data_IF_372687008058
#
_entry.id   IF_372687008058
#
_cell.length_a   1.000
_cell.length_b   1.000
_cell.length_c   1.000
_cell.angle_alpha   90.00
_cell.angle_beta   90.00
_cell.angle_gamma   90.00
#
_symmetry.space_group_name_H-M   'P 1'
#
loop_
_entity.id
_entity.type
_entity.pdbx_description
1 polymer ?
#
# COMPACT_ATOMS: atom_id res chain seq x y z
N UNK A 1 15.23 26.90 -6.60
CA UNK A 1 14.37 25.76 -6.05
C UNK A 1 12.63 26.01 -6.80
N UNK A 2 12.40 24.86 -7.47
CA UNK A 2 11.00 25.07 -7.85
C UNK A 2 10.29 24.95 -6.89
N UNK A 3 8.99 25.88 -6.99
CA UNK A 3 7.67 25.29 -6.12
C UNK A 3 7.16 24.19 -5.61
N UNK A 4 6.97 23.54 -4.83
CA UNK A 4 5.78 22.33 -4.59
C UNK A 4 5.03 22.70 -5.32
N UNK A 5 5.13 21.41 -5.85
CA UNK A 5 3.69 21.60 -6.38
C UNK A 5 2.80 19.97 -6.44
N UNK A 6 0.77 20.10 -6.11
CA UNK A 6 0.37 19.02 -5.97
C UNK A 6 0.36 18.03 -7.33
N UNK A 7 -0.01 17.26 -7.17
CA UNK A 7 -0.47 16.08 -7.93
C UNK A 7 -1.67 17.23 -8.64
N UNK A 8 -2.30 16.93 -9.67
CA UNK A 8 -3.61 17.31 -10.53
C UNK A 8 -4.67 16.85 -9.59
N UNK A 9 -5.67 17.91 -9.73
CA UNK A 9 -7.17 17.73 -8.54
C UNK A 9 -6.34 17.06 -7.36
N UNK A 10 -5.22 17.20 -6.78
CA UNK A 10 -4.82 17.59 -5.54
C UNK A 10 -4.42 17.92 -4.11
N UNK A 11 -5.13 19.06 -3.28
CA UNK A 11 -4.59 19.49 -3.08
C UNK A 11 -3.35 19.62 -2.16
N UNK A 12 -2.46 20.72 -2.16
CA UNK A 12 -0.99 20.80 -1.64
C UNK A 12 -0.97 20.71 -0.47
N UNK A 13 -2.07 21.46 0.62
CA UNK A 13 -2.31 21.26 2.17
C UNK A 13 -3.60 21.38 2.36
N UNK A 14 -3.83 20.76 3.36
CA UNK A 14 -4.31 20.00 4.46
C UNK A 14 -4.36 20.99 5.78
N UNK A 15 -5.54 21.10 6.46
CA UNK A 15 -5.61 21.91 7.65
C UNK A 15 -6.31 20.78 8.31
N UNK A 16 -5.68 20.11 9.86
CA UNK A 16 -6.59 19.15 10.84
C UNK A 16 -6.53 20.22 12.02
N UNK A 17 -6.83 19.35 13.35
CA UNK A 17 -7.14 19.85 14.17
C UNK A 17 -5.30 20.10 15.14
N UNK A 18 -4.53 19.40 14.95
CA UNK A 18 -2.58 19.78 14.81
C UNK A 18 -2.45 20.93 14.40
N UNK A 19 -2.94 21.07 13.33
CA UNK A 19 -2.55 22.04 12.44
C UNK A 19 -1.99 22.08 11.02
N UNK A 20 -1.74 22.86 9.62
CA UNK A 20 -1.64 22.77 8.66
C UNK A 20 -0.67 22.70 7.83
N UNK A 21 -0.81 21.40 7.32
CA UNK A 21 0.70 20.63 6.44
C UNK A 21 0.76 20.62 5.12
N UNK A 22 1.91 20.87 4.30
CA UNK A 22 2.07 20.43 2.96
C UNK A 22 2.22 19.00 3.14
N UNK A 23 1.75 18.60 1.92
CA UNK A 23 1.85 16.97 1.22
C UNK A 23 1.86 17.02 0.48
N UNK A 24 4.21 17.36 0.23
CA UNK A 24 4.62 16.89 -1.19
C UNK A 24 5.09 15.77 -1.86
N UNK A 25 4.06 15.79 -3.34
CA UNK A 25 4.74 14.47 -3.90
C UNK A 25 5.96 14.15 -4.60
N UNK A 26 6.52 13.39 -4.29
CA UNK A 26 8.39 13.07 -4.52
C UNK A 26 7.58 12.85 -6.35
N UNK A 27 7.84 13.09 -7.28
CA UNK A 27 7.92 12.06 -8.59
C UNK A 27 9.03 11.77 -9.09
N UNK A 28 9.28 10.44 -9.26
CA UNK A 28 10.01 9.75 -9.97
C UNK A 28 9.65 8.73 -11.00
N UNK A 29 11.06 7.80 -11.44
CA UNK A 29 10.34 6.88 -12.58
C UNK A 29 9.88 6.20 -11.98
N UNK A 30 9.02 5.24 -12.61
CA UNK A 30 8.47 3.91 -12.47
C UNK A 30 9.58 2.80 -11.86
N UNK A 31 9.40 2.22 -10.39
CA UNK A 31 9.85 1.06 -9.88
C UNK A 31 9.87 0.36 -10.68
N UNK A 32 10.84 -0.87 -10.44
CA UNK A 32 10.67 -1.98 -11.03
C UNK A 32 11.25 -3.17 -10.47
N UNK A 33 11.13 -4.39 -10.50
CA UNK A 33 11.36 -5.65 -9.89
C UNK A 33 12.49 -5.43 -10.52
N UNK A 34 13.66 -5.70 -9.04
CA UNK A 34 15.20 -5.53 -8.89
C UNK A 34 15.80 -4.40 -8.67
N UNK A 35 15.06 -3.35 -8.48
CA UNK A 35 15.27 -1.83 -7.94
C UNK A 35 15.39 -1.87 -5.92
N UNK A 36 16.55 -1.55 -6.20
CA UNK A 36 17.22 -1.60 -4.40
C UNK A 36 16.37 -0.01 -3.83
N UNK A 37 15.67 -0.56 -2.97
CA UNK A 37 14.61 0.58 -2.21
C UNK A 37 15.46 1.64 -1.31
N UNK A 38 16.69 1.98 -0.61
CA UNK A 38 17.22 2.79 -0.32
C UNK A 38 18.38 3.10 -1.49
N UNK A 39 18.52 2.86 -2.18
CA UNK A 39 19.17 3.27 -3.45
C UNK A 39 17.96 4.45 -4.25
N UNK A 40 16.76 4.19 -4.66
CA UNK A 40 15.88 4.57 -4.91
C UNK A 40 15.40 6.08 -3.88
N UNK A 41 15.13 5.29 -2.83
CA UNK A 41 14.53 6.71 -1.76
C UNK A 41 15.71 7.62 -1.86
N UNK A 42 17.14 7.40 -1.98
CA UNK A 42 17.61 8.11 -1.39
C UNK A 42 17.85 8.68 -3.08
N UNK A 43 17.68 8.98 -4.14
CA UNK A 43 18.02 9.41 -4.94
C UNK A 43 16.94 10.31 -5.18
N UNK A 44 15.41 9.95 -4.91
CA UNK A 44 14.26 10.95 -4.98
C UNK A 44 13.93 11.78 -3.97
N UNK A 45 14.33 11.04 -2.60
CA UNK A 45 13.98 12.21 -1.35
C UNK A 45 15.32 12.66 -0.74
N UNK A 46 16.09 12.60 -0.75
CA UNK A 46 17.27 12.85 0.08
C UNK A 46 17.65 14.64 -0.49
N UNK A 47 17.35 15.03 -1.57
CA UNK A 47 17.24 16.32 -1.92
C UNK A 47 15.97 17.07 -1.55
N UNK A 48 14.90 16.51 -1.05
CA UNK A 48 13.69 17.33 -0.86
C UNK A 48 13.15 17.22 0.53
N UNK A 49 13.34 16.12 1.30
CA UNK A 49 13.41 16.39 2.72
C UNK A 49 13.77 17.15 3.28
N UNK A 50 13.82 17.80 4.68
CA UNK A 50 14.06 18.64 5.47
C UNK A 50 13.87 18.30 6.77
N UNK A 51 14.43 19.01 7.82
CA UNK A 51 14.65 19.16 8.80
C UNK A 51 13.09 19.21 9.70
N UNK A 52 12.66 18.22 10.38
CA UNK A 52 11.14 18.28 11.15
C UNK A 52 10.33 17.58 9.74
N UNK A 53 10.50 17.27 8.88
CA UNK A 53 9.84 16.50 7.65
C UNK A 53 9.38 14.95 7.90
N UNK A 54 7.90 14.61 7.37
CA UNK A 54 7.68 12.95 7.84
C UNK A 54 8.01 12.39 6.37
N UNK A 55 8.48 12.12 6.32
CA UNK A 55 8.81 10.88 4.81
C UNK A 55 7.47 10.13 5.44
N UNK A 56 6.76 9.82 3.85
CA UNK A 56 6.03 8.95 3.68
C UNK A 56 5.64 7.97 2.18
N UNK A 57 6.41 6.93 2.38
CA UNK A 57 6.28 5.45 1.02
C UNK A 57 5.55 4.94 1.00
N UNK A 58 4.99 5.01 -0.29
CA UNK A 58 3.71 3.24 -0.60
C UNK A 58 3.94 2.62 -0.34
N UNK A 59 3.21 1.45 0.63
CA UNK A 59 3.44 0.03 0.60
C UNK A 59 3.87 -0.94 -0.91
N UNK A 60 3.37 -0.12 -2.30
CA UNK A 60 3.31 -0.67 -3.31
C UNK A 60 5.37 -0.72 -4.22
N UNK A 61 5.22 0.33 -3.74
CA UNK A 61 7.02 0.39 -3.85
C UNK A 61 8.16 -1.02 -3.13
N UNK A 62 7.73 -0.59 -1.87
CA UNK A 62 8.45 -1.52 -0.68
C UNK A 62 8.16 -3.31 -1.13
N UNK A 63 6.96 -3.31 -1.62
CA UNK A 63 6.44 -4.48 -2.31
C UNK A 63 7.07 -4.67 -3.13
N UNK A 64 7.01 -3.84 -4.29
CA UNK A 64 7.97 -4.51 -5.54
C UNK A 64 9.42 -4.64 -5.66
N UNK A 65 10.29 -3.75 -4.64
CA UNK A 65 11.41 -3.84 -4.41
C UNK A 65 11.71 -4.75 -3.80
N UNK A 66 10.70 -5.61 -2.93
CA UNK A 66 11.09 -6.82 -2.33
C UNK A 66 10.87 -8.14 -3.14
N UNK A 67 10.74 -7.77 -4.29
CA UNK A 67 10.05 -8.95 -5.38
C UNK A 67 8.63 -9.65 -4.70
N UNK A 68 7.88 -8.52 -4.60
CA UNK A 68 6.02 -8.96 -4.13
C UNK A 68 5.09 -8.73 -5.37
N UNK A 69 5.85 -8.48 -6.40
CA UNK A 69 5.17 -8.46 -7.59
C UNK A 69 5.47 -9.32 -8.72
N UNK A 70 4.00 -9.97 -9.01
CA UNK A 70 4.47 -11.21 -9.90
C UNK A 70 3.01 -10.79 -10.92
N UNK A 71 3.57 -10.84 -11.95
CA UNK A 71 2.89 -10.52 -13.40
C UNK A 71 2.02 -11.95 -13.70
N UNK A 72 0.69 -11.72 -13.48
CA UNK A 72 -0.54 -12.70 -14.24
C UNK A 72 -0.09 -13.72 -14.33
N UNK A 73 0.84 -13.96 -15.71
CA UNK A 73 1.43 -15.04 -16.54
C UNK A 73 2.09 -16.05 -15.59
N UNK A 74 3.29 -15.33 -14.98
CA UNK A 74 4.13 -16.00 -13.40
C UNK A 74 3.25 -16.55 -12.68
N UNK A 75 1.27 -16.77 -12.57
CA UNK A 75 0.98 -17.28 -11.57
C UNK A 75 0.25 -18.28 -12.07
N UNK A 76 0.20 -19.59 -11.52
CA UNK A 76 -0.25 -20.36 -12.34
C UNK A 76 -1.41 -20.88 -10.87
N UNK A 77 -2.34 -20.64 -11.08
CA UNK A 77 -3.73 -21.24 -10.37
C UNK A 77 -3.76 -22.11 -9.80
N UNK A 78 -3.90 -22.92 -8.62
CA UNK A 78 -4.15 -24.76 -8.44
C UNK A 78 -5.72 -24.66 -8.68
N UNK A 79 -6.62 -25.75 -9.18
CA UNK A 79 -7.92 -25.76 -9.20
C UNK A 79 -8.69 -25.52 -7.38
N UNK A 80 -8.05 -25.31 -6.53
CA UNK A 80 -8.69 -24.89 -5.57
C UNK A 80 -8.94 -23.50 -5.50
N UNK A 81 -8.10 -22.97 -5.93
CA UNK A 81 -7.84 -21.14 -5.88
C UNK A 81 -8.75 -21.01 -6.86
N UNK A 82 -9.41 -21.87 -8.38
CA UNK A 82 -9.98 -21.01 -9.25
C UNK A 82 -11.36 -21.70 -8.42
N UNK A 83 -11.47 -22.75 -7.80
CA UNK A 83 -13.36 -22.85 -7.02
C UNK A 83 -13.23 -21.67 -5.89
N UNK A 84 -12.22 -21.58 -5.19
CA UNK A 84 -12.16 -20.69 -4.13
C UNK A 84 -12.99 -18.93 -4.41
N UNK A 85 -12.03 -18.70 -5.19
CA UNK A 85 -12.08 -17.11 -5.77
C UNK A 85 -13.97 -17.00 -6.51
N UNK A 86 -14.74 -17.95 -7.03
CA UNK A 86 -15.81 -17.92 -7.21
C UNK A 86 -17.05 -17.68 -5.78
N UNK A 87 -16.49 -17.79 -4.99
CA UNK A 87 -17.19 -17.16 -3.48
C UNK A 87 -16.45 -15.98 -3.23
N UNK A 88 -15.74 -15.86 -3.69
CA UNK A 88 -15.47 -13.90 -3.31
C UNK A 88 -17.00 -13.32 -3.56
N UNK A 89 -17.11 -12.42 -2.48
CA UNK A 89 -17.99 -11.27 -2.85
C UNK A 89 -17.26 -9.87 -3.47
N UNK A 90 -17.94 -9.62 -5.27
CA UNK A 90 -17.36 -8.70 -5.74
C UNK A 90 -17.83 -7.39 -5.26
N UNK A 91 -16.65 -6.40 -5.04
CA UNK A 91 -17.08 -4.70 -4.01
C UNK A 91 -17.03 -3.79 -5.38
N UNK A 92 -17.37 -2.60 -4.89
CA UNK A 92 -17.10 -1.30 -5.63
C UNK A 92 -15.34 -0.92 -5.73
N UNK A 93 -14.84 -1.53 -4.59
CA UNK A 93 -13.46 -1.29 -4.14
C UNK A 93 -12.31 -1.99 -4.81
N UNK A 94 -12.33 -3.12 -5.59
CA UNK A 94 -11.77 -3.84 -6.08
C UNK A 94 -12.51 -5.44 -6.45
N UNK A 95 -11.41 -6.22 -7.21
CA UNK A 95 -11.19 -7.59 -7.36
C UNK A 95 -11.07 -8.71 -5.75
N UNK A 96 -10.30 -7.59 -5.17
CA UNK A 96 -10.00 -9.11 -4.47
C UNK A 96 -9.33 -9.93 -4.41
N UNK A 97 -9.61 -11.12 -3.66
CA UNK A 97 -9.26 -12.67 -3.79
C UNK A 97 -10.49 -12.81 -4.88
N UNK A 98 -10.93 -12.21 -5.65
CA UNK A 98 -12.26 -12.64 -6.25
C UNK A 98 -11.41 -13.38 -7.68
N UNK A 99 -10.31 -13.41 -8.38
CA UNK A 99 -9.12 -13.75 -9.41
C UNK A 99 -8.61 -15.03 -8.78
N UNK A 100 -8.72 -15.82 -9.99
CA UNK A 100 -7.37 -16.84 -9.23
C UNK A 100 -6.80 -16.92 -8.98
N UNK A 101 -5.70 -15.64 -9.46
CA UNK A 101 -4.03 -15.55 -9.28
C UNK A 101 -4.07 -15.24 -7.92
N UNK A 102 -5.44 -13.79 -7.75
CA UNK A 102 -4.66 -13.49 -6.26
C UNK A 102 -5.70 -14.29 -5.01
N UNK A 103 -6.43 -15.22 -5.51
CA UNK A 103 -6.82 -16.46 -4.59
C UNK A 103 -5.49 -17.47 -4.20
N UNK A 104 -4.74 -18.09 -5.56
CA UNK A 104 -3.29 -18.31 -5.39
C UNK A 104 -2.40 -17.83 -4.89
N UNK A 105 -2.06 -16.50 -4.83
CA UNK A 105 -1.34 -15.65 -4.31
C UNK A 105 -1.41 -15.77 -2.81
N UNK A 106 -3.19 -15.45 -1.99
CA UNK A 106 -3.61 -15.79 -0.75
C UNK A 106 -2.99 -17.29 -0.05
N UNK A 107 -3.13 -18.35 -0.61
CA UNK A 107 -2.99 -20.12 -0.69
C UNK A 107 -1.51 -19.87 -0.13
N UNK A 108 -0.84 -19.38 -0.99
CA UNK A 108 0.64 -19.31 -0.98
C UNK A 108 1.14 -18.43 0.08
N UNK A 109 0.71 -17.27 0.31
CA UNK A 109 1.02 -16.21 1.49
C UNK A 109 0.83 -16.77 2.81
N UNK A 110 -0.44 -17.04 3.39
CA UNK A 110 -1.10 -17.41 4.51
C UNK A 110 -1.42 -18.52 4.45
N UNK A 111 -1.15 -19.80 3.65
CA UNK A 111 -1.08 -21.00 3.74
C UNK A 111 -2.68 -21.72 3.41
N UNK A 112 -2.61 -22.91 3.00
CA UNK A 112 -3.94 -23.45 2.63
C UNK A 112 -4.62 -23.90 3.90
N UNK A 113 -4.41 -24.19 4.50
CA UNK A 113 -5.29 -25.05 5.63
C UNK A 113 -5.79 -23.45 6.54
N UNK A 114 -5.58 -22.59 6.43
CA UNK A 114 -5.79 -20.68 7.18
C UNK A 114 -7.08 -20.36 6.29
N UNK A 115 -6.72 -20.24 4.94
CA UNK A 115 -7.41 -19.71 3.95
C UNK A 115 -8.93 -20.45 3.92
N UNK A 116 -8.59 -22.19 3.85
CA UNK A 116 -10.08 -23.20 3.94
C UNK A 116 -10.72 -22.76 5.29
N UNK A 117 -10.06 -22.79 6.45
CA UNK A 117 -10.58 -21.86 7.71
C UNK A 117 -11.37 -20.52 7.44
N UNK A 118 -10.75 -19.83 7.29
CA UNK A 118 -11.28 -18.56 6.69
C UNK A 118 -12.86 -18.89 6.41
N UNK A 119 -12.68 -19.69 4.30
CA UNK A 119 -13.58 -19.32 3.35
C UNK A 119 -15.11 -20.58 4.74
N UNK A 120 -14.63 -21.46 5.23
CA UNK A 120 -15.58 -22.14 6.13
C UNK A 120 -16.40 -21.65 7.08
N UNK A 121 -15.63 -20.87 7.63
CA UNK A 121 -16.37 -19.85 8.90
C UNK A 121 -17.08 -18.85 8.12
N UNK A 122 -16.62 -17.97 7.22
CA UNK A 122 -17.44 -16.95 6.40
C UNK A 122 -18.64 -17.42 5.81
N UNK A 123 -18.10 -18.73 5.00
CA UNK A 123 -19.75 -19.40 4.50
C UNK A 123 -20.28 -19.42 5.80
N UNK A 124 -20.53 -19.93 7.04
CA UNK A 124 -21.62 -20.06 8.17
C UNK A 124 -21.99 -18.78 8.59
N UNK A 125 -20.83 -18.08 9.20
CA UNK A 125 -21.16 -16.43 9.48
C UNK A 125 -21.96 -16.01 8.58
N UNK A 126 -21.71 -15.81 7.09
CA UNK A 126 -22.73 -15.34 6.45
C UNK A 126 -24.86 -15.90 6.14
N UNK A 127 -24.60 -16.65 6.90
CA UNK A 127 -25.63 -17.40 7.32
C UNK A 127 -26.70 -16.54 8.26
N UNK A 128 -26.11 -16.08 9.24
CA UNK A 128 -26.52 -15.17 10.29
C UNK A 128 -26.08 -13.81 9.71
N UNK A 129 -25.81 -13.67 8.80
CA UNK A 129 -25.69 -12.19 8.29
C UNK A 129 -24.33 -11.46 8.63
N UNK A 130 -23.40 -12.10 9.16
CA UNK A 130 -22.14 -11.32 9.33
C UNK A 130 -21.50 -11.34 8.38
N UNK A 131 -20.61 -10.40 8.34
CA UNK A 131 -19.56 -10.23 7.06
C UNK A 131 -18.31 -10.20 7.26
N UNK A 132 -16.83 -9.90 6.31
CA UNK A 132 -15.66 -9.62 6.65
C UNK A 132 -15.07 -10.84 7.98
N UNK A 133 -15.85 -12.12 8.40
CA UNK A 133 -15.28 -13.07 9.26
C UNK A 133 -14.26 -13.30 8.79
N UNK A 134 -14.30 -13.72 6.51
CA UNK A 134 -12.99 -14.41 6.01
C UNK A 134 -11.75 -13.60 6.06
N UNK A 135 -11.60 -12.58 6.36
CA UNK A 135 -10.24 -11.58 6.24
C UNK A 135 -10.25 -11.52 7.68
N UNK A 136 -10.35 -11.50 8.79
CA UNK A 136 -10.16 -11.59 9.88
C UNK A 136 -9.64 -12.45 10.44
N UNK A 137 -10.02 -13.86 9.66
CA UNK A 137 -9.20 -15.17 10.03
C UNK A 137 -8.37 -15.43 9.30
N UNK A 138 -8.51 -14.94 7.90
CA UNK A 138 -7.30 -15.07 6.42
C UNK A 138 -5.88 -14.28 7.04
N UNK A 139 -6.40 -13.00 7.66
CA UNK A 139 -5.63 -11.87 8.27
C UNK A 139 -5.57 -10.59 7.30
N UNK A 140 -4.17 -9.90 8.10
CA UNK A 140 -3.96 -8.52 7.14
C UNK A 140 -3.09 -8.86 6.16
N UNK A 141 -1.78 -10.22 5.93
CA UNK A 141 -1.28 -10.48 4.86
C UNK A 141 -2.43 -10.65 3.50
N UNK A 142 -3.34 -11.47 3.49
CA UNK A 142 -4.53 -11.52 2.43
C UNK A 142 -5.07 -10.38 2.27
N UNK A 143 -5.30 -9.59 3.36
CA UNK A 143 -5.94 -8.08 2.81
C UNK A 143 -5.34 -6.92 2.13
N UNK A 144 -3.87 -7.26 2.32
CA UNK A 144 -2.90 -6.63 1.19
C UNK A 144 -2.69 -6.93 0.25
N UNK A 145 -2.83 -7.96 -0.14
CA UNK A 145 -3.14 -8.70 -1.85
C UNK A 145 -3.85 -7.82 -2.65
N UNK A 146 -2.88 -6.94 -3.88
CA UNK A 146 -3.94 -6.24 -4.39
C UNK A 146 -3.75 -7.39 -5.96
N UNK A 147 -4.74 -7.21 -6.47
CA UNK A 147 -4.89 -7.54 -8.21
C UNK A 147 -4.97 -5.93 -9.27
N UNK A 148 -4.78 -6.74 -10.27
CA UNK A 148 -5.09 -5.74 -11.47
C UNK A 148 -5.94 -5.20 -11.61
N UNK A 149 -5.56 -3.80 -11.35
CA UNK A 149 -6.68 -2.50 -11.33
C UNK A 149 -6.44 -1.80 -12.48
N UNK A 150 -7.65 -1.65 -13.31
CA UNK A 150 -7.35 -0.28 -14.44
C UNK A 150 -6.85 1.00 -14.45
N UNK A 151 -5.86 1.33 -15.04
CA UNK A 151 -5.53 2.58 -14.74
C UNK A 151 -4.39 2.90 -13.89
N UNK A 152 -3.72 1.33 -13.47
CA UNK A 152 -3.09 1.50 -13.00
C UNK A 152 -1.24 1.80 -13.50
N UNK A 153 -0.45 2.30 -13.08
CA UNK A 153 0.91 2.40 -14.24
C UNK A 153 1.28 0.84 -14.53
N UNK A 154 1.60 1.07 -16.06
CA UNK A 154 1.88 -0.76 -16.52
C UNK A 154 3.90 -0.26 -15.65
N UNK A 155 3.55 -1.45 -15.41
CA UNK A 155 3.16 -2.85 -15.76
C UNK A 155 2.16 -3.17 -14.93
N UNK A 156 1.77 -2.42 -14.07
CA UNK A 156 1.35 -3.40 -12.58
C UNK A 156 -0.11 -2.81 -12.90
N UNK A 157 -0.88 -2.63 -13.78
CA UNK A 157 -2.16 -2.86 -14.05
C UNK A 157 -2.48 -4.42 -15.11
N UNK A 158 -1.23 -5.07 -14.89
CA UNK A 158 -1.53 -6.89 -15.11
C UNK A 158 -0.07 -7.66 -14.15
N UNK A 159 -0.65 -6.97 -12.78
CA UNK A 159 0.13 -7.88 -11.93
C UNK A 159 -0.59 -7.84 -10.52
N UNK A 160 -0.22 -9.00 -9.85
CA UNK A 160 -0.45 -9.25 -8.09
C UNK A 160 0.43 -9.09 -7.52
N UNK A 161 0.16 -7.93 -6.77
CA UNK A 161 1.06 -6.99 -5.41
C UNK A 161 0.44 -7.68 -4.21
N UNK A 162 1.74 -8.49 -3.35
CA UNK A 162 1.58 -9.07 -2.19
C UNK A 162 1.82 -7.73 -0.82
N UNK A 163 1.27 -7.26 -0.25
CA UNK A 163 2.09 -6.49 0.99
C UNK A 163 3.07 -6.45 1.38
N UNK A 164 3.85 -5.41 1.79
CA UNK A 164 5.16 -5.89 2.51
C UNK A 164 5.68 -6.31 3.04
N UNK A 165 6.76 -7.05 3.59
CA UNK A 165 7.44 -7.35 4.59
C UNK A 165 8.08 -6.60 5.57
N UNK A 166 7.62 -6.73 7.11
CA UNK A 166 8.68 -5.71 7.85
C UNK A 166 8.33 -4.07 7.52
N UNK A 167 7.23 -3.91 7.14
CA UNK A 167 7.10 -2.46 7.04
C UNK A 167 7.55 -1.56 7.99
N UNK A 168 7.86 -1.80 9.74
CA UNK A 168 8.41 -1.08 10.93
C UNK A 168 9.51 -1.29 10.21
N UNK A 169 10.38 -1.68 10.21
CA UNK A 169 11.67 -2.44 10.16
C UNK A 169 12.47 -1.57 8.72
N UNK A 170 11.61 -1.48 7.95
CA UNK A 170 11.64 -0.59 6.77
C UNK A 170 11.68 0.92 6.73
N UNK A 171 10.54 1.55 7.61
CA UNK A 171 10.62 2.72 7.93
C UNK A 171 11.81 3.02 8.90
N UNK A 172 12.25 2.57 9.66
CA UNK A 172 13.32 2.40 10.66
C UNK A 172 14.55 2.76 10.28
N UNK A 173 15.02 2.24 9.12
CA UNK A 173 16.08 1.65 7.93
C UNK A 173 16.08 2.84 6.86
N UNK A 174 15.14 3.27 6.04
CA UNK A 174 14.86 4.55 5.72
C UNK A 174 15.02 5.59 6.21
N UNK A 175 14.65 5.84 7.83
CA UNK A 175 14.94 6.99 8.57
C UNK A 175 16.40 7.20 8.99
N UNK A 176 16.82 6.14 9.21
CA UNK A 176 18.37 6.16 9.02
C UNK A 176 19.43 6.31 8.22
N UNK A 177 18.57 5.89 7.15
CA UNK A 177 19.39 5.72 5.90
C UNK A 177 19.19 7.28 5.55
N UNK A 178 18.45 8.09 5.34
CA UNK A 178 18.27 9.69 5.09
C UNK A 178 19.18 10.56 6.05
N UNK A 179 18.59 10.34 7.26
CA UNK A 179 19.13 10.83 8.47
C UNK A 179 18.66 12.21 8.94
N UNK A 180 17.84 13.11 7.93
CA UNK A 180 17.16 13.96 7.83
C UNK A 180 15.69 14.47 8.36
N UNK A 181 15.03 13.51 7.91
CA UNK A 181 13.51 13.72 8.21
C UNK A 181 13.22 13.21 9.51
N UNK A 182 12.56 13.92 10.21
CA UNK A 182 11.92 13.36 11.90
C UNK A 182 11.20 12.23 11.64
N UNK A 183 10.88 11.79 10.80
CA UNK A 183 9.73 10.22 11.08
C UNK A 183 9.83 9.90 9.29
N UNK A 184 9.52 8.36 9.27
CA UNK A 184 9.32 7.96 8.17
C UNK A 184 8.26 6.38 8.32
N UNK A 185 7.23 6.91 7.32
CA UNK A 185 6.19 5.77 7.40
C UNK A 185 5.96 4.60 6.15
N UNK A 186 5.79 3.96 6.08
CA UNK A 186 5.27 2.88 4.92
C UNK A 186 3.64 3.12 4.87
N UNK A 187 3.26 3.30 3.97
CA UNK A 187 1.39 3.47 3.73
C UNK A 187 1.07 2.60 2.84
N UNK A 188 -0.28 2.61 3.03
CA UNK A 188 -1.30 2.05 2.42
C UNK A 188 -2.45 3.20 2.03
N UNK A 189 -2.61 3.70 1.11
CA UNK A 189 -3.26 5.02 0.79
C UNK A 189 -4.03 5.02 -0.66
N UNK A 190 -5.21 5.32 -0.91
CA UNK A 190 -6.18 5.39 -1.68
C UNK A 190 -6.86 6.47 -1.88
N UNK A 191 -8.22 6.58 -2.36
CA UNK A 191 -8.99 8.17 -2.47
C UNK A 191 -10.14 8.24 -1.49
N UNK A 192 -10.34 6.91 -1.08
CA UNK A 192 -11.05 6.94 0.28
C UNK A 192 -10.18 6.39 1.70
N UNK A 193 -9.18 6.32 1.83
CA UNK A 193 -8.85 6.35 3.01
C UNK A 193 -7.42 5.66 2.84
N UNK A 194 -6.73 5.46 4.41
CA UNK A 194 -5.58 4.85 4.21
C UNK A 194 -5.31 3.93 5.47
N UNK A 195 -3.97 3.29 5.84
CA UNK A 195 -3.82 2.96 6.44
C UNK A 195 -2.05 3.07 6.76
N UNK A 196 -1.76 3.03 8.24
CA UNK A 196 -0.05 3.51 8.06
C UNK A 196 0.38 1.30 8.39
N UNK A 197 1.53 1.14 7.42
CA UNK A 197 1.50 -0.44 7.63
C UNK A 197 2.93 -0.33 9.14
N UNK A 198 3.68 0.43 8.91
CA UNK A 198 4.52 0.50 9.86
C UNK A 198 5.21 2.11 9.92
N UNK A 199 5.98 2.32 11.01
CA UNK A 199 6.74 3.86 10.82
C UNK A 199 7.33 3.82 11.79
N UNK A 200 7.92 5.64 12.18
CA UNK A 200 8.96 5.30 13.06
C UNK A 200 7.99 6.66 14.11
N UNK A 201 6.84 6.67 14.13
CA UNK A 201 5.75 7.53 14.87
C UNK A 201 5.15 6.46 15.61
N UNK A 202 4.78 7.49 17.14
CA UNK A 202 3.90 6.54 18.06
C UNK A 202 2.72 6.47 17.35
N UNK A 203 1.31 5.82 18.13
CA UNK A 203 0.30 5.59 18.06
C UNK A 203 -0.71 7.09 17.36
N UNK A 204 -0.26 7.70 18.02
CA UNK A 204 -1.03 9.18 17.86
C UNK A 204 -0.55 9.95 16.77
N UNK A 205 0.63 9.84 16.47
CA UNK A 205 1.19 10.54 15.16
C UNK A 205 0.98 9.22 13.70
N UNK A 206 0.51 8.14 13.92
CA UNK A 206 0.15 7.58 12.93
C UNK A 206 -1.75 7.61 12.66
N UNK A 207 -2.42 8.01 13.52
CA UNK A 207 -3.57 8.48 13.40
C UNK A 207 -3.58 10.15 12.77
N UNK A 208 -2.82 10.42 13.24
CA UNK A 208 -2.90 11.88 12.73
C UNK A 208 -2.12 11.73 11.14
N UNK A 209 -1.41 11.35 10.86
CA UNK A 209 -0.48 11.13 9.87
C UNK A 209 -2.39 10.19 8.43
N UNK A 210 -2.83 9.16 9.13
CA UNK A 210 -4.05 8.83 8.32
C UNK A 210 -4.67 9.97 8.10
N UNK A 211 -5.46 10.73 8.76
CA UNK A 211 -5.75 12.37 8.61
C UNK A 211 -5.58 13.12 7.92
N UNK A 212 -4.24 13.50 7.65
CA UNK A 212 -3.21 14.24 6.67
C UNK A 212 -3.60 13.65 5.60
N UNK A 213 -3.32 12.38 4.90
CA UNK A 213 -3.39 11.34 3.73
C UNK A 213 -4.91 11.06 3.25
N UNK A 214 -5.92 11.28 3.86
CA UNK A 214 -7.03 10.48 3.72
C UNK A 214 -7.73 10.86 2.29
N UNK A 215 -7.48 12.15 1.36
CA UNK A 215 -7.65 12.37 0.03
C UNK A 215 -6.83 11.64 -0.65
N UNK A 216 -5.71 11.10 -0.35
CA UNK A 216 -4.77 10.94 -1.13
C UNK A 216 -3.97 12.04 -1.75
N UNK A 217 -2.92 12.59 -1.46
CA UNK A 217 -2.17 13.42 -2.14
C UNK A 217 -1.39 13.06 -3.29
N UNK A 218 -1.00 11.38 -3.44
CA UNK A 218 -0.25 10.94 -4.56
C UNK A 218 -1.02 10.40 -5.49
N UNK A 219 -2.20 10.66 -5.51
CA UNK A 219 -2.72 10.09 -6.52
C UNK A 219 -2.86 8.89 -6.80
N UNK A 220 -3.74 8.13 -8.06
CA UNK A 220 -4.10 6.63 -7.90
C UNK A 220 -3.92 6.12 -9.46
N UNK A 221 -3.26 6.84 -10.43
CA UNK A 221 -3.22 6.83 -11.57
C UNK A 221 -1.61 6.71 -11.92
N UNK A 222 -1.33 7.21 -13.46
CA UNK A 222 0.00 7.87 -13.89
C UNK A 222 0.59 9.30 -13.08
N UNK A 223 0.69 9.71 -12.20
CA UNK A 223 1.10 10.38 -11.41
C UNK A 223 3.01 10.16 -11.34
N UNK A 224 2.89 8.52 -10.15
CA UNK A 224 4.11 8.57 -10.35
C UNK A 224 4.84 8.50 -9.59
N UNK A 225 3.87 9.32 -8.59
CA UNK A 225 4.77 9.55 -7.29
C UNK A 225 4.42 9.11 -6.17
N UNK A 226 5.46 7.36 -5.73
CA UNK A 226 5.52 6.82 -5.14
C UNK A 226 5.77 7.02 -3.69
N UNK A 227 6.07 8.39 -3.65
CA UNK A 227 6.26 8.81 -2.00
C UNK A 227 5.52 10.36 -1.97
N UNK A 228 6.23 11.06 -0.60
CA UNK A 228 5.80 12.19 -0.55
C UNK A 228 6.13 12.68 0.67
N UNK A 229 6.54 14.36 1.19
CA UNK A 229 6.66 14.65 2.43
C UNK A 229 5.69 15.58 2.65
N UNK A 230 5.51 15.54 4.43
CA UNK A 230 4.57 15.95 5.01
C UNK A 230 5.08 17.02 5.59
N UNK A 231 5.13 18.23 5.75
CA UNK A 231 5.91 19.61 5.95
C UNK A 231 4.54 20.35 6.74
N UNK A 232 4.67 20.78 8.19
CA UNK A 232 4.06 21.86 8.44
C UNK A 232 4.38 23.05 7.84
N UNK A 233 3.39 23.37 7.92
CA UNK A 233 3.04 24.79 7.41
C UNK A 233 3.59 25.92 8.19
#
# INVERSE_FOLDING_TARGET
MSEAAPNDGKALSVTTDAGTFKRIPIRTRVVMPGDDLDAFVTEYAAGVVQPGDTLFVTEKIVAITQGRSYTLDAIQPRPLARFLSRYVTKTSYGIGLGMPETMEMALRECGTPRILFAAAVSAVTKLFGRRGDFYRIAGDKARAIDGPTDGTIPPYDRAVVLGPTEPDAVAARLKALLGTPEAVAVVDINDIGGNILGSTLDRAGEQQLVRILSDNPLGQGHQSTPMGVIRRA
#
